data_IF_106714097690
#
_entry.id   IF_106714097690
#
_cell.length_a   1.000
_cell.length_b   1.000
_cell.length_c   1.000
_cell.angle_alpha   90.00
_cell.angle_beta   90.00
_cell.angle_gamma   90.00
#
_symmetry.space_group_name_H-M   'P 1'
#
loop_
_entity.id
_entity.type
_entity.pdbx_description
1 polymer ?
#
# COMPACT_ATOMS: atom_id res chain seq x y z
N UNK A 1 -28.54 -30.56 -1.75
CA UNK A 1 -27.09 -30.89 -1.42
C UNK A 1 -26.69 -30.18 -2.37
N UNK A 2 -26.63 -28.11 -2.45
CA UNK A 2 -25.88 -27.49 -3.48
C UNK A 2 -25.74 -26.55 -2.40
N UNK A 3 -25.40 -25.99 -1.46
CA UNK A 3 -24.80 -24.33 -0.74
C UNK A 3 -23.30 -24.59 -0.51
N UNK A 4 -23.04 -25.78 -0.67
CA UNK A 4 -21.18 -25.84 -0.04
C UNK A 4 -20.36 -25.03 -1.30
N UNK A 5 -20.93 -25.31 -2.46
CA UNK A 5 -19.55 -24.12 -3.46
C UNK A 5 -19.82 -22.83 -3.57
N UNK A 6 -20.74 -21.99 -3.31
CA UNK A 6 -21.04 -20.47 -3.28
C UNK A 6 -19.78 -19.65 -2.30
N UNK A 7 -19.92 -20.71 -1.19
CA UNK A 7 -18.77 -19.94 0.04
C UNK A 7 -17.32 -20.26 -0.36
N UNK A 8 -16.66 -21.40 -0.95
CA UNK A 8 -15.43 -21.29 -1.21
C UNK A 8 -14.67 -20.65 -2.47
N UNK A 9 -15.90 -20.15 -3.11
CA UNK A 9 -15.57 -19.23 -4.39
C UNK A 9 -15.46 -17.81 -4.03
N UNK A 10 -16.15 -17.19 -2.66
CA UNK A 10 -16.21 -16.01 -2.41
C UNK A 10 -14.86 -15.75 -1.51
N UNK A 11 -13.89 -16.63 -1.36
CA UNK A 11 -12.88 -16.94 -0.13
C UNK A 11 -11.48 -16.91 -1.41
N UNK A 12 -11.68 -17.35 -2.14
CA UNK A 12 -10.62 -17.23 -3.70
C UNK A 12 -10.27 -16.34 -4.21
N UNK A 13 -11.74 -15.18 -4.18
CA UNK A 13 -11.39 -14.15 -5.11
C UNK A 13 -10.56 -12.77 -4.23
N UNK A 14 -10.89 -12.77 -2.85
CA UNK A 14 -9.97 -11.86 -2.00
C UNK A 14 -8.87 -12.06 -1.71
N UNK A 15 -8.64 -12.78 -2.32
CA UNK A 15 -6.71 -13.70 -1.77
C UNK A 15 -6.16 -13.01 -2.55
N UNK A 16 -6.35 -12.96 -3.77
CA UNK A 16 -5.34 -12.57 -5.23
C UNK A 16 -5.21 -10.98 -5.17
N UNK A 17 -5.61 -10.50 -4.09
CA UNK A 17 -5.49 -8.88 -3.95
C UNK A 17 -4.46 -8.46 -2.90
N UNK A 18 -3.50 -9.39 -2.48
CA UNK A 18 -2.47 -9.35 -1.66
C UNK A 18 -1.48 -9.84 -2.05
N UNK A 19 -1.12 -11.02 -2.81
CA UNK A 19 -0.05 -11.67 -3.12
C UNK A 19 0.42 -11.05 -4.28
N UNK A 20 0.07 -9.79 -5.04
CA UNK A 20 0.69 -9.35 -5.64
C UNK A 20 1.87 -8.31 -5.21
N UNK A 21 3.20 -8.94 -4.99
CA UNK A 21 4.85 -8.08 -5.01
C UNK A 21 4.61 -7.92 -6.48
N UNK A 22 4.55 -7.04 -7.04
CA UNK A 22 4.65 -6.83 -8.27
C UNK A 22 4.41 -4.83 -8.94
N UNK A 23 5.76 -5.27 -9.34
CA UNK A 23 5.70 -3.77 -10.01
C UNK A 23 6.54 -3.90 -11.42
N UNK A 24 6.23 -2.87 -12.13
CA UNK A 24 7.04 -1.93 -13.12
C UNK A 24 6.43 -2.16 -14.51
N UNK A 25 7.00 -1.15 -15.41
CA UNK A 25 7.37 0.28 -15.86
C UNK A 25 7.32 0.34 -17.62
N UNK A 26 7.81 1.69 -17.86
CA UNK A 26 8.63 2.18 -19.05
C UNK A 26 8.18 3.33 -19.28
N UNK A 27 9.34 4.51 -20.05
CA UNK A 27 9.08 5.48 -20.35
C UNK A 27 7.67 5.75 -21.83
N UNK A 28 7.57 6.85 -21.65
CA UNK A 28 7.79 7.96 -22.96
C UNK A 28 7.99 9.50 -22.51
N UNK A 29 8.67 10.13 -22.31
CA UNK A 29 8.95 11.91 -22.27
C UNK A 29 7.93 12.28 -23.38
N UNK A 30 7.21 13.54 -22.67
CA UNK A 30 6.28 14.66 -23.50
C UNK A 30 6.62 16.31 -22.25
N UNK A 31 7.43 16.72 -22.99
CA UNK A 31 7.53 18.21 -22.08
C UNK A 31 6.50 18.72 -21.47
N UNK A 32 6.28 19.42 -20.28
CA UNK A 32 5.30 20.06 -19.50
C UNK A 32 5.99 20.90 -18.81
N UNK A 33 6.12 22.21 -18.67
CA UNK A 33 6.42 23.26 -17.68
C UNK A 33 7.04 22.51 -16.36
N UNK A 34 8.60 22.71 -15.63
CA UNK A 34 8.51 22.52 -14.23
C UNK A 34 8.17 23.58 -13.95
N UNK A 35 7.21 23.12 -12.55
CA UNK A 35 7.10 23.58 -11.47
C UNK A 35 7.93 23.53 -10.61
N UNK A 36 8.65 24.36 -9.65
CA UNK A 36 9.61 24.26 -8.96
C UNK A 36 9.59 22.77 -8.10
N UNK A 37 10.26 21.95 -8.02
CA UNK A 37 10.18 20.84 -7.60
C UNK A 37 10.64 21.01 -6.30
N UNK A 38 9.45 20.57 -4.77
CA UNK A 38 9.98 20.68 -3.26
C UNK A 38 11.37 20.00 -3.08
N UNK A 39 12.08 21.24 -2.56
CA UNK A 39 13.61 21.32 -2.90
C UNK A 39 13.75 19.76 -1.55
N UNK A 40 14.76 18.57 -2.05
CA UNK A 40 14.96 17.67 -1.40
C UNK A 40 14.25 16.71 -0.30
N UNK A 41 14.18 15.60 -0.75
CA UNK A 41 14.23 14.69 0.11
C UNK A 41 14.75 14.31 1.01
N UNK A 42 14.60 14.01 2.46
CA UNK A 42 15.91 13.38 3.00
C UNK A 42 15.46 12.16 3.35
N UNK A 43 16.29 11.06 3.27
CA UNK A 43 16.64 9.98 3.98
C UNK A 43 16.92 9.50 5.47
N UNK A 44 15.95 9.09 6.03
CA UNK A 44 16.27 8.62 7.57
C UNK A 44 15.97 7.40 8.15
N UNK A 45 17.49 6.88 8.51
CA UNK A 45 17.00 5.77 9.70
C UNK A 45 16.61 6.24 11.31
N UNK A 46 15.57 5.79 11.24
CA UNK A 46 14.74 6.42 13.10
C UNK A 46 14.83 5.19 13.95
N UNK A 47 15.39 4.73 15.02
CA UNK A 47 15.17 3.74 15.80
C UNK A 47 13.53 3.70 16.37
N UNK A 48 13.24 2.79 16.31
CA UNK A 48 11.85 2.59 16.65
C UNK A 48 11.77 1.56 18.03
N UNK A 49 13.21 0.71 18.40
CA UNK A 49 13.26 -0.45 19.42
C UNK A 49 14.45 -0.76 19.08
N UNK A 50 15.34 -1.37 20.87
CA UNK A 50 16.09 -1.99 20.26
C UNK A 50 16.45 -2.84 19.27
N UNK A 51 17.63 -2.80 18.69
CA UNK A 51 18.18 -2.92 17.28
C UNK A 51 17.07 -2.98 15.95
N UNK A 52 15.89 -2.39 15.98
CA UNK A 52 15.30 -2.13 15.05
C UNK A 52 15.14 -0.57 14.52
N UNK A 53 15.55 -0.31 13.14
CA UNK A 53 15.07 1.16 12.76
C UNK A 53 14.38 1.08 11.62
N UNK A 54 14.08 2.20 11.19
CA UNK A 54 13.05 1.94 9.86
C UNK A 54 13.27 3.35 8.97
N UNK A 55 13.07 2.88 8.14
CA UNK A 55 13.35 3.98 6.72
C UNK A 55 12.59 4.89 6.62
N UNK A 56 12.78 6.47 6.52
CA UNK A 56 11.89 7.59 6.69
C UNK A 56 12.34 8.00 5.67
N UNK A 57 11.30 8.62 4.53
CA UNK A 57 11.87 9.37 3.57
C UNK A 57 10.73 10.67 4.31
N UNK A 58 11.47 12.07 4.22
CA UNK A 58 10.88 13.33 4.99
C UNK A 58 10.97 14.28 3.61
N UNK A 59 9.95 14.61 3.31
CA UNK A 59 10.24 16.12 2.26
C UNK A 59 9.49 17.22 2.66
N UNK A 60 10.61 18.40 3.21
CA UNK A 60 10.07 19.04 3.80
C UNK A 60 8.68 19.85 3.26
N UNK A 61 7.72 20.88 3.46
CA UNK A 61 6.92 21.74 3.26
C UNK A 61 7.65 22.91 2.38
N UNK A 62 7.40 23.01 0.99
CA UNK A 62 7.68 24.14 0.23
C UNK A 62 7.22 25.47 0.60
N UNK A 63 5.98 25.54 1.55
CA UNK A 63 5.41 26.63 1.90
C UNK A 63 5.93 27.06 3.73
N UNK A 64 7.47 26.71 3.94
CA UNK A 64 7.92 26.62 5.15
C UNK A 64 7.14 26.07 6.50
N UNK A 65 6.89 26.79 7.29
CA UNK A 65 6.06 26.08 8.74
C UNK A 65 4.76 25.69 8.58
N UNK A 66 4.61 24.48 8.24
CA UNK A 66 3.62 23.64 7.76
C UNK A 66 2.96 22.86 9.27
N UNK A 67 1.65 23.34 9.74
CA UNK A 67 1.71 22.67 11.23
C UNK A 67 0.72 21.77 10.87
N UNK A 68 0.89 21.10 9.52
CA UNK A 68 0.22 19.49 8.94
C UNK A 68 1.58 19.15 8.35
N UNK A 69 1.50 17.57 8.97
CA UNK A 69 2.27 16.73 8.56
C UNK A 69 1.37 15.46 8.07
N UNK A 70 1.67 15.18 6.63
CA UNK A 70 0.86 14.05 6.69
C UNK A 70 2.02 12.52 6.39
N UNK A 71 1.46 11.81 6.90
CA UNK A 71 2.41 10.59 7.11
C UNK A 71 1.43 8.99 6.11
N UNK A 72 2.74 8.81 5.09
CA UNK A 72 2.45 7.76 4.19
C UNK A 72 2.68 6.34 4.19
N UNK A 73 1.42 5.53 4.35
CA UNK A 73 2.35 3.83 4.74
C UNK A 73 1.99 3.21 3.66
N UNK A 74 2.59 2.28 2.92
CA UNK A 74 2.55 1.46 1.75
C UNK A 74 1.65 0.55 1.91
N UNK A 75 1.09 -0.25 0.90
CA UNK A 75 0.94 -1.74 1.01
C UNK A 75 1.72 -3.08 1.37
N UNK A 76 1.29 -3.88 1.42
CA UNK A 76 2.50 -5.33 2.14
C UNK A 76 3.17 -5.64 0.78
N UNK A 77 4.26 -5.56 1.01
CA UNK A 77 5.49 -5.43 0.05
C UNK A 77 6.20 -4.46 -0.16
N UNK A 78 5.16 -3.39 0.13
CA UNK A 78 6.00 -2.20 -1.10
C UNK A 78 6.95 -1.63 0.08
N UNK A 79 7.57 -0.48 -0.38
CA UNK A 79 8.44 0.63 1.16
C UNK A 79 7.68 1.86 0.39
N UNK A 80 8.16 2.85 1.00
CA UNK A 80 8.60 4.10 1.03
C UNK A 80 8.49 4.94 -0.15
N UNK A 81 9.56 4.40 -1.10
CA UNK A 81 9.40 4.69 -2.55
C UNK A 81 7.97 4.59 -3.32
N UNK A 82 7.38 3.92 -2.78
CA UNK A 82 6.18 3.68 -3.51
C UNK A 82 5.10 4.99 -3.74
N UNK A 83 5.64 6.00 -2.84
CA UNK A 83 5.36 7.84 -2.57
C UNK A 83 6.08 8.41 -3.92
N UNK A 84 7.01 8.19 -4.26
CA UNK A 84 8.03 9.46 -4.69
C UNK A 84 7.57 9.90 -5.55
N UNK A 85 6.57 10.10 -6.54
CA UNK A 85 5.75 11.02 -6.76
C UNK A 85 4.31 11.32 -6.04
N UNK A 86 3.48 11.09 -5.25
CA UNK A 86 2.34 11.24 -4.36
C UNK A 86 3.13 12.37 -3.14
N UNK A 87 4.07 12.04 -3.26
CA UNK A 87 4.82 12.77 -1.76
C UNK A 87 5.51 14.23 -2.09
N UNK A 88 6.18 13.98 -2.89
CA UNK A 88 6.32 16.00 -3.78
C UNK A 88 5.54 16.46 -4.17
N UNK A 89 4.18 15.89 -4.64
CA UNK A 89 2.75 16.67 -5.09
C UNK A 89 2.54 17.01 -3.27
N UNK A 90 2.08 16.57 -2.59
CA UNK A 90 1.69 16.83 -1.61
C UNK A 90 2.52 17.57 -0.68
N UNK A 91 3.68 17.35 -0.44
CA UNK A 91 4.94 18.42 -0.04
C UNK A 91 5.07 19.78 -0.36
N UNK A 92 4.00 19.95 -2.04
CA UNK A 92 3.89 21.55 -2.01
C UNK A 92 3.51 22.28 -0.98
N UNK A 93 2.14 21.83 0.13
CA UNK A 93 1.75 22.50 1.16
C UNK A 93 1.81 21.93 2.75
N UNK A 94 2.47 20.46 2.43
CA UNK A 94 2.84 20.25 4.41
C UNK A 94 4.01 19.44 4.10
N UNK A 95 4.28 18.93 5.27
CA UNK A 95 5.28 18.29 5.43
C UNK A 95 4.99 16.99 5.44
N UNK A 96 5.83 16.18 4.49
CA UNK A 96 5.53 14.56 4.11
C UNK A 96 6.51 13.22 4.43
N UNK A 97 6.09 12.72 5.39
CA UNK A 97 7.16 11.35 6.11
C UNK A 97 6.15 10.41 4.97
N UNK A 98 7.43 9.33 4.19
CA UNK A 98 6.96 7.99 3.69
C UNK A 98 7.51 7.37 4.56
N UNK A 99 6.87 5.79 5.27
CA UNK A 99 7.79 5.12 6.06
C UNK A 99 7.69 3.71 5.83
N UNK A 100 8.75 3.10 5.52
CA UNK A 100 8.91 1.97 4.75
C UNK A 100 8.76 0.66 6.06
N UNK A 101 8.25 -0.15 6.08
CA UNK A 101 7.63 -0.68 7.51
C UNK A 101 9.10 -1.72 7.87
N UNK A 102 9.22 -1.43 9.03
CA UNK A 102 10.30 -3.31 9.42
C UNK A 102 9.74 -4.13 8.74
N UNK A 103 11.05 -4.90 8.10
CA UNK A 103 11.08 -6.02 7.36
C UNK A 103 11.11 -5.79 6.17
N UNK A 104 10.72 -4.79 5.44
CA UNK A 104 10.48 -4.39 4.46
C UNK A 104 11.97 -3.41 3.51
N UNK A 105 11.93 -2.85 2.34
CA UNK A 105 13.06 -2.37 1.91
C UNK A 105 14.38 -1.61 2.72
N UNK A 106 14.87 -0.29 2.90
CA UNK A 106 15.89 -0.25 3.63
C UNK A 106 15.70 -0.29 5.05
N UNK A 107 14.23 -0.79 5.88
CA UNK A 107 14.09 -1.01 6.97
C UNK A 107 14.49 -2.28 7.43
N UNK A 108 14.82 -1.76 9.10
CA UNK A 108 15.33 -3.75 9.75
C UNK A 108 14.75 -4.82 9.37
N UNK A 109 15.37 -5.75 9.76
CA UNK A 109 14.40 -6.93 9.54
C UNK A 109 14.54 -7.82 10.38
N UNK A 110 14.24 -7.62 11.25
CA UNK A 110 13.99 -8.80 12.66
C UNK A 110 13.50 -9.76 12.36
N UNK A 111 14.56 -11.02 12.80
CA UNK A 111 13.55 -12.42 12.81
C UNK A 111 12.25 -12.53 13.31
N UNK A 112 11.33 -12.85 13.02
CA UNK A 112 10.27 -12.71 13.87
C UNK A 112 10.24 -13.97 15.17
N UNK A 113 9.60 -13.24 16.37
CA UNK A 113 9.73 -14.36 17.69
C UNK A 113 8.61 -14.74 17.62
N UNK A 114 7.20 -14.30 17.11
CA UNK A 114 6.15 -14.73 17.12
C UNK A 114 5.66 -14.52 16.04
N UNK A 115 4.42 -14.49 15.82
CA UNK A 115 3.24 -13.67 14.88
C UNK A 115 3.19 -12.41 15.22
N UNK A 116 3.34 -11.94 16.35
CA UNK A 116 3.00 -10.77 16.87
C UNK A 116 4.28 -9.33 16.83
N UNK A 117 5.27 -10.82 15.79
CA UNK A 117 6.85 -9.59 16.00
C UNK A 117 5.95 -8.65 14.68
N UNK A 118 5.00 -8.98 13.62
CA UNK A 118 4.92 -7.79 12.78
C UNK A 118 2.88 -7.59 12.89
N UNK A 119 2.33 -7.73 13.82
CA UNK A 119 0.99 -7.35 14.00
C UNK A 119 1.00 -6.45 14.08
N UNK A 120 -0.14 -6.26 13.51
CA UNK A 120 -0.38 -4.54 13.26
C UNK A 120 -0.41 -3.55 14.80
N UNK A 121 -0.51 -3.64 15.83
CA UNK A 121 -0.25 -3.47 17.15
C UNK A 121 1.51 -2.94 17.33
N UNK A 122 2.29 -3.89 16.85
CA UNK A 122 3.88 -3.47 16.53
C UNK A 122 3.76 -2.35 16.11
N UNK A 123 3.43 -2.28 14.07
CA UNK A 123 3.33 -1.51 13.20
C UNK A 123 3.06 0.03 13.82
N UNK A 124 1.58 -0.33 14.93
CA UNK A 124 1.64 1.02 15.43
C UNK A 124 2.45 1.86 16.72
N UNK A 125 2.89 0.18 16.68
CA UNK A 125 4.10 1.29 18.26
C UNK A 125 4.96 1.71 17.19
N UNK A 126 5.60 1.27 16.20
CA UNK A 126 6.73 1.40 15.57
C UNK A 126 6.69 3.20 14.73
N UNK A 127 4.96 3.16 14.48
CA UNK A 127 4.75 4.46 13.89
C UNK A 127 4.66 5.47 15.41
N UNK A 128 4.22 5.23 15.75
CA UNK A 128 4.30 6.24 17.59
C UNK A 128 5.21 6.75 17.79
N UNK A 129 6.96 5.49 17.56
CA UNK A 129 8.42 6.02 18.00
C UNK A 129 8.99 6.62 17.26
N UNK A 130 8.63 6.59 15.85
CA UNK A 130 8.83 7.59 14.27
C UNK A 130 8.34 9.13 14.75
N UNK A 131 7.08 9.06 14.85
CA UNK A 131 6.42 10.08 15.60
C UNK A 131 7.27 10.96 16.40
N UNK A 132 7.24 10.55 17.27
CA UNK A 132 7.84 10.90 18.78
C UNK A 132 9.43 11.28 18.73
N UNK A 133 10.23 10.21 17.88
CA UNK A 133 11.65 10.49 17.80
C UNK A 133 11.89 12.06 17.09
N UNK A 134 10.67 12.69 15.81
CA UNK A 134 10.40 13.47 14.67
C UNK A 134 10.13 14.81 15.20
N UNK A 135 9.35 14.30 16.67
CA UNK A 135 8.38 15.65 17.26
C UNK A 135 7.51 15.89 16.30
N UNK A 136 6.82 15.16 16.05
CA UNK A 136 5.45 15.03 15.34
C UNK A 136 4.40 14.67 16.30
N UNK A 137 3.41 15.73 16.97
CA UNK A 137 2.47 15.94 17.63
C UNK A 137 1.26 14.76 17.24
N UNK A 138 0.85 15.38 15.92
CA UNK A 138 -0.21 15.49 15.01
C UNK A 138 0.05 15.16 13.82
N UNK A 139 -0.88 14.13 12.94
CA UNK A 139 -0.82 13.67 11.43
C UNK A 139 -1.79 13.55 11.08
N UNK A 140 -1.67 13.65 10.02
CA UNK A 140 -2.60 12.89 8.65
C UNK A 140 -2.32 12.05 8.27
N UNK A 141 -2.77 10.58 8.41
CA UNK A 141 -2.66 9.55 7.86
C UNK A 141 -2.93 8.60 6.64
N UNK A 142 -2.07 8.79 5.98
CA UNK A 142 -2.39 8.10 5.19
C UNK A 142 -2.22 6.61 4.64
N UNK A 143 -2.60 5.86 4.12
CA UNK A 143 -2.38 4.53 4.00
C UNK A 143 -2.99 3.52 2.72
N UNK A 144 -1.91 2.86 2.03
CA UNK A 144 -2.41 1.84 0.91
C UNK A 144 -2.49 0.44 1.31
N UNK A 145 -4.08 -0.24 0.78
CA UNK A 145 -4.30 -1.86 0.58
C UNK A 145 -3.98 -1.99 2.35
N UNK A 146 -3.26 -2.81 2.74
CA UNK A 146 -3.20 -3.04 4.15
C UNK A 146 -2.86 -2.45 5.50
N UNK A 147 -2.25 -1.78 5.23
CA UNK A 147 -2.30 -0.27 6.11
C UNK A 147 -3.17 0.16 6.56
N UNK A 148 -4.53 0.00 5.68
CA UNK A 148 -6.07 0.26 6.70
C UNK A 148 -5.87 0.16 8.14
N UNK A 149 -5.21 -0.71 8.17
CA UNK A 149 -5.26 -2.18 9.80
C UNK A 149 -4.53 -1.16 10.79
N UNK A 150 -3.30 -0.48 10.47
CA UNK A 150 -2.60 0.48 11.40
C UNK A 150 -3.10 1.86 10.86
N UNK A 151 -4.00 2.33 9.66
CA UNK A 151 -4.80 3.68 10.25
C UNK A 151 -5.95 3.18 11.36
N UNK A 152 -6.85 2.52 11.31
CA UNK A 152 -7.44 2.44 12.34
C UNK A 152 -7.15 1.95 13.58
N UNK A 153 -6.37 1.27 13.81
CA UNK A 153 -5.59 0.60 15.12
C UNK A 153 -5.14 2.12 15.53
N UNK A 154 -4.25 2.82 14.64
CA UNK A 154 -3.89 3.76 15.26
C UNK A 154 -4.68 5.41 15.73
N UNK A 155 -5.50 5.56 15.25
CA UNK A 155 -6.68 6.53 15.21
C UNK A 155 -7.28 6.08 16.34
N UNK A 156 -7.80 4.94 16.82
CA UNK A 156 -8.52 4.47 17.82
C UNK A 156 -7.63 4.31 19.05
N UNK A 157 -6.44 4.01 19.25
CA UNK A 157 -5.55 4.00 20.41
C UNK A 157 -4.78 5.49 20.78
N UNK A 158 -4.70 6.38 19.73
CA UNK A 158 -4.06 7.63 19.63
C UNK A 158 -4.67 8.61 19.44
N UNK A 159 -5.85 8.28 19.22
CA UNK A 159 -6.87 9.82 18.23
C UNK A 159 -6.65 11.23 18.64
N UNK A 160 -5.83 11.59 19.87
CA UNK A 160 -5.29 13.01 19.71
C UNK A 160 -3.99 13.01 19.26
N UNK A 161 -3.29 12.08 18.48
CA UNK A 161 -2.20 12.19 17.42
C UNK A 161 -2.61 12.08 16.04
N UNK A 162 -4.14 11.87 15.57
CA UNK A 162 -5.17 11.89 14.24
C UNK A 162 -5.42 13.06 14.25
N UNK A 163 -5.45 14.14 12.96
CA UNK A 163 -5.75 15.46 12.30
C UNK A 163 -6.80 14.55 11.68
N UNK A 164 -6.50 12.97 10.41
CA UNK A 164 -7.59 12.58 9.68
C UNK A 164 -6.79 11.59 9.04
N UNK A 165 -7.98 10.61 8.49
CA UNK A 165 -6.99 9.24 7.60
C UNK A 165 -7.42 9.64 6.24
N UNK A 166 -6.56 8.73 5.28
CA UNK A 166 -6.46 9.01 3.98
C UNK A 166 -6.86 7.68 3.86
N UNK A 167 -7.99 6.40 3.39
CA UNK A 167 -7.75 5.24 3.45
C UNK A 167 -7.78 4.82 1.74
N UNK A 168 -6.57 4.79 1.26
CA UNK A 168 -6.56 4.47 -0.50
C UNK A 168 -6.32 2.72 -0.65
N UNK A 169 -7.62 2.75 -1.11
CA UNK A 169 -7.97 1.38 -1.37
C UNK A 169 -7.59 0.17 -0.66
N UNK A 170 -8.35 0.22 0.64
CA UNK A 170 -7.95 -0.19 2.03
C UNK A 170 -9.72 -0.37 2.78
N UNK A 171 -10.38 -1.04 2.20
CA UNK A 171 -11.53 -1.19 2.85
C UNK A 171 -11.99 -2.59 3.54
N UNK A 172 -10.92 -3.45 3.34
CA UNK A 172 -11.52 -4.73 3.86
C UNK A 172 -11.79 -5.14 5.27
N UNK A 173 -12.21 -5.61 6.13
CA UNK A 173 -12.07 -6.76 7.39
C UNK A 173 -11.59 -8.19 6.54
N UNK A 174 -10.38 -7.95 7.01
CA UNK A 174 -9.61 -9.46 6.66
C UNK A 174 -10.33 -10.85 7.41
N UNK A 175 -10.20 -10.73 8.78
CA UNK A 175 -10.76 -11.34 9.51
C UNK A 175 -12.29 -11.97 9.45
N UNK A 176 -12.91 -10.68 9.47
CA UNK A 176 -14.76 -10.88 9.18
C UNK A 176 -14.60 -11.65 7.73
N UNK A 177 -13.94 -11.79 6.90
CA UNK A 177 -13.88 -12.20 5.94
C UNK A 177 -13.44 -13.95 5.94
N UNK A 178 -12.59 -14.42 7.04
CA UNK A 178 -12.47 -15.67 7.31
C UNK A 178 -10.97 -15.84 7.69
N UNK A 179 -10.05 -14.96 7.58
CA UNK A 179 -8.87 -14.80 8.11
C UNK A 179 -7.46 -15.14 7.11
N UNK A 180 -6.31 -15.55 7.76
CA UNK A 180 -5.56 -16.34 6.83
C UNK A 180 -5.95 -17.64 6.60
N UNK A 181 -5.56 -17.81 5.28
CA UNK A 181 -5.27 -19.31 4.43
C UNK A 181 -3.91 -19.49 3.72
N UNK A 182 -3.55 -20.47 3.85
CA UNK A 182 -2.24 -20.76 2.67
C UNK A 182 -2.86 -20.67 1.04
N UNK A 183 -2.72 -19.67 0.66
CA UNK A 183 -3.05 -20.07 -0.99
C UNK A 183 -2.94 -20.62 -1.97
N UNK A 184 -3.86 -21.21 -2.02
CA UNK A 184 -3.91 -22.45 -3.62
C UNK A 184 -3.67 -21.77 -4.93
N UNK A 185 -2.62 -21.98 -5.64
CA UNK A 185 -2.40 -21.45 -6.92
C UNK A 185 -3.02 -21.59 -7.70
N UNK A 186 -3.91 -20.47 -8.50
CA UNK A 186 -4.47 -20.35 -9.42
C UNK A 186 -4.14 -20.01 -11.35
N UNK A 187 -5.47 -20.81 -12.13
CA UNK A 187 -4.45 -19.93 -13.62
C UNK A 187 -4.49 -18.38 -13.53
N UNK A 188 -4.95 -17.52 -12.93
CA UNK A 188 -4.44 -16.07 -13.07
C UNK A 188 -3.97 -15.55 -12.40
N UNK A 189 -2.91 -16.18 -11.15
CA UNK A 189 -2.06 -15.67 -10.19
C UNK A 189 -0.93 -14.84 -11.52
N UNK A 190 -0.03 -14.16 -10.78
CA UNK A 190 0.87 -13.41 -11.17
C UNK A 190 2.00 -14.49 -11.26
N UNK A 191 2.27 -14.62 -12.81
CA UNK A 191 3.88 -15.73 -12.80
C UNK A 191 5.20 -15.22 -12.18
N UNK A 192 5.52 -16.14 -11.27
CA UNK A 192 6.47 -16.13 -10.61
C UNK A 192 8.18 -15.29 -11.66
N UNK A 193 9.29 -15.15 -11.06
CA UNK A 193 10.30 -14.39 -11.62
C UNK A 193 11.13 -15.79 -12.02
N UNK A 194 10.94 -16.41 -12.95
CA UNK A 194 12.26 -17.26 -13.70
C UNK A 194 14.05 -16.97 -13.52
N UNK A 195 14.58 -17.59 -13.27
CA UNK A 195 15.93 -17.52 -12.82
C UNK A 195 16.83 -16.51 -13.62
N UNK A 196 16.29 -16.67 -15.10
CA UNK A 196 16.69 -15.37 -15.65
C UNK A 196 16.59 -14.16 -15.25
N UNK A 197 14.99 -14.15 -14.76
CA UNK A 197 14.60 -12.83 -14.50
C UNK A 197 15.31 -12.31 -13.27
N UNK A 198 15.86 -13.19 -12.30
CA UNK A 198 16.75 -12.59 -11.17
C UNK A 198 18.13 -12.74 -11.73
N UNK A 199 18.59 -12.92 -12.70
CA UNK A 199 20.03 -12.97 -13.36
C UNK A 199 21.00 -11.78 -12.47
N UNK A 200 19.86 -10.67 -12.93
CA UNK A 200 20.64 -9.35 -12.58
C UNK A 200 19.17 -8.38 -12.37
N UNK A 201 19.58 -7.12 -11.54
CA UNK A 201 18.78 -5.96 -11.39
C UNK A 201 18.19 -5.55 -13.01
N UNK A 202 18.46 -5.75 -13.71
CA UNK A 202 18.16 -5.12 -15.24
C UNK A 202 16.92 -6.13 -15.30
N UNK A 203 17.72 -7.68 -15.59
CA UNK A 203 16.28 -8.87 -15.98
C UNK A 203 15.22 -8.51 -14.75
N UNK A 204 15.75 -8.37 -13.58
CA UNK A 204 14.28 -7.98 -12.74
C UNK A 204 13.64 -7.27 -13.02
N UNK A 205 13.67 -5.97 -12.88
CA UNK A 205 13.45 -4.82 -13.91
C UNK A 205 12.61 -5.31 -15.02
N UNK A 206 13.00 -5.86 -15.98
CA UNK A 206 12.54 -6.25 -17.17
C UNK A 206 11.17 -7.08 -16.95
N UNK A 207 11.48 -7.92 -15.94
CA UNK A 207 10.39 -9.00 -16.10
C UNK A 207 9.06 -8.19 -14.56
N UNK A 208 9.10 -7.19 -14.06
CA UNK A 208 8.21 -6.47 -13.45
C UNK A 208 7.85 -5.71 -14.56
N UNK A 209 8.19 -5.07 -15.56
CA UNK A 209 7.96 -4.55 -16.71
C UNK A 209 6.87 -5.55 -17.42
N UNK A 210 6.80 -6.19 -17.31
CA UNK A 210 6.16 -7.28 -18.17
C UNK A 210 4.49 -7.87 -17.20
N UNK A 211 4.88 -7.29 -16.15
CA UNK A 211 3.61 -7.93 -15.22
C UNK A 211 2.86 -6.80 -14.72
N UNK A 212 3.32 -5.60 -15.17
CA UNK A 212 2.87 -4.59 -14.68
C UNK A 212 2.03 -3.86 -16.02
N UNK A 213 0.52 -3.16 -15.89
CA UNK A 213 0.42 -2.21 -16.56
C UNK A 213 0.89 -0.92 -17.02
N UNK A 214 1.52 -0.36 -16.20
CA UNK A 214 2.25 0.93 -16.88
C UNK A 214 3.17 1.11 -15.68
N UNK A 215 4.57 1.19 -16.41
CA UNK A 215 5.71 1.54 -15.41
C UNK A 215 5.86 2.93 -14.86
N UNK A 216 6.49 3.60 -13.65
CA UNK A 216 6.86 4.36 -12.79
C UNK A 216 8.17 4.86 -12.18
N UNK A 217 8.73 5.82 -12.47
CA UNK A 217 9.94 6.28 -11.78
C UNK A 217 9.51 5.58 -10.10
N UNK A 218 8.84 6.25 -9.41
CA UNK A 218 8.54 5.62 -7.64
C UNK A 218 8.82 4.54 -8.02
N UNK A 219 7.87 3.40 -8.65
CA UNK A 219 7.85 1.61 -9.06
C UNK A 219 9.06 1.39 -8.77
N UNK A 220 9.78 1.50 -9.66
CA UNK A 220 11.02 1.33 -9.85
C UNK A 220 11.86 1.58 -8.71
N UNK A 221 12.04 2.66 -7.90
CA UNK A 221 13.07 2.75 -6.82
C UNK A 221 12.55 2.10 -5.44
N UNK A 222 10.79 1.67 -5.86
CA UNK A 222 10.49 0.68 -4.95
C UNK A 222 10.76 -0.70 -5.20
N UNK A 223 11.06 -1.09 -5.95
CA UNK A 223 11.17 -2.22 -6.64
C UNK A 223 13.22 -2.72 -6.02
N UNK A 224 14.22 -1.47 -6.68
CA UNK A 224 15.18 -1.70 -6.39
C UNK A 224 15.40 -1.52 -4.97
N UNK A 225 14.82 -0.57 -3.70
CA UNK A 225 15.06 -1.04 -2.40
C UNK A 225 14.50 -2.36 -2.07
N UNK A 226 13.36 -3.02 -2.59
CA UNK A 226 13.16 -3.95 -2.19
C UNK A 226 13.72 -5.42 -2.95
N UNK A 227 14.69 -5.13 -3.10
CA UNK A 227 16.16 -6.21 -3.90
C UNK A 227 17.31 -6.54 -3.19
N UNK A 228 17.70 -7.30 -3.02
CA UNK A 228 19.30 -7.63 -2.54
C UNK A 228 20.26 -7.88 -3.78
N UNK A 229 21.19 -7.10 -4.59
CA UNK A 229 22.18 -7.76 -5.23
C UNK A 229 23.25 -8.32 -4.83
N UNK A 230 23.14 -9.64 -5.36
CA UNK A 230 24.15 -10.80 -4.78
C UNK A 230 25.78 -10.56 -5.63
N UNK A 231 26.55 -11.10 -4.74
CA UNK A 231 27.86 -11.66 -5.37
C UNK A 231 28.36 -11.13 -6.60
N UNK A 232 27.71 -12.26 -7.15
CA UNK A 232 27.09 -12.56 -8.42
C UNK A 232 26.41 -12.00 -9.42
N UNK A 233 25.93 -10.66 -9.15
CA UNK A 233 25.05 -9.69 -9.56
C UNK A 233 24.13 -10.29 -10.08
N UNK A 234 23.78 -11.32 -9.12
CA UNK A 234 21.90 -11.76 -9.61
C UNK A 234 20.98 -11.05 -8.09
N UNK A 235 19.66 -11.12 -8.52
CA UNK A 235 19.31 -10.78 -7.17
C UNK A 235 18.26 -11.28 -6.78
N UNK A 236 17.81 -10.94 -5.64
CA UNK A 236 16.76 -11.90 -4.92
C UNK A 236 15.61 -10.70 -3.68
N UNK A 237 14.59 -11.24 -3.48
CA UNK A 237 14.05 -9.76 -2.32
C UNK A 237 14.80 -9.98 -1.27
N UNK A 238 14.84 -8.91 -0.84
CA UNK A 238 15.67 -8.59 0.36
C UNK A 238 15.08 -9.20 1.66
N UNK A 239 13.30 -8.97 1.86
CA UNK A 239 12.46 -9.34 2.82
C UNK A 239 12.64 -10.97 2.72
N UNK A 240 13.05 -11.34 3.67
CA UNK A 240 13.02 -12.97 3.97
C UNK A 240 11.58 -13.35 4.42
N UNK A 241 11.32 -14.78 3.74
CA UNK A 241 10.28 -15.60 3.29
C UNK A 241 9.28 -15.12 4.38
N UNK A 242 10.08 -15.82 5.69
CA UNK A 242 9.60 -16.06 7.47
C UNK A 242 8.71 -14.16 7.68
N UNK A 243 9.22 -13.39 7.20
CA UNK A 243 8.80 -11.94 7.45
C UNK A 243 7.59 -11.68 6.77
N UNK A 244 7.82 -11.90 5.41
CA UNK A 244 6.58 -11.36 4.77
C UNK A 244 5.30 -12.29 4.74
N UNK A 245 5.49 -13.90 5.09
CA UNK A 245 4.88 -14.55 5.84
C UNK A 245 3.96 -14.28 6.79
N UNK A 246 4.90 -13.87 8.16
CA UNK A 246 4.48 -13.14 9.10
C UNK A 246 3.32 -12.05 9.34
N UNK A 247 3.87 -10.99 8.46
CA UNK A 247 3.38 -10.23 7.98
C UNK A 247 1.77 -10.38 7.55
N UNK A 248 2.07 -11.17 6.41
CA UNK A 248 0.67 -11.36 5.75
C UNK A 248 -0.87 -12.27 6.96
N UNK A 249 0.40 -12.94 7.46
CA UNK A 249 -0.87 -13.80 9.02
C UNK A 249 -1.19 -12.92 9.60
N UNK A 250 -0.48 -12.14 9.97
CA UNK A 250 -0.77 -10.73 11.42
C UNK A 250 -2.02 -10.25 10.75
N UNK A 251 -1.91 -9.62 9.34
CA UNK A 251 -2.53 -8.59 8.72
C UNK A 251 -4.07 -9.56 8.64
N UNK A 252 -4.04 -10.53 7.82
CA UNK A 252 -5.24 -11.29 8.01
C UNK A 252 -6.05 -11.37 8.89
N UNK A 253 -5.59 -11.83 10.19
CA UNK A 253 -5.79 -11.68 11.03
C UNK A 253 -6.31 -11.15 12.01
N UNK A 254 -6.29 -9.96 11.45
CA UNK A 254 -6.46 -8.27 12.46
C UNK A 254 -8.62 -7.94 11.55
N UNK A 255 -8.86 -7.72 12.50
CA UNK A 255 -10.39 -6.75 12.51
C UNK A 255 -10.15 -5.79 12.94
N UNK A 256 -10.11 -4.05 12.35
CA UNK A 256 -10.33 -2.82 12.85
C UNK A 256 -11.74 -2.37 13.06
N UNK A 257 -11.53 -1.93 14.37
CA UNK A 257 -12.77 -1.76 15.13
C UNK A 257 -12.85 -0.26 14.43
N UNK A 258 -13.39 0.50 14.13
CA UNK A 258 -13.89 1.90 13.20
C UNK A 258 -14.84 2.11 14.39
N UNK A 259 -15.58 1.88 15.21
CA UNK A 259 -16.09 2.78 15.78
C UNK A 259 -15.18 3.78 16.95
N UNK A 260 -13.87 3.11 17.10
CA UNK A 260 -13.20 3.74 17.86
C UNK A 260 -12.48 4.90 17.46
N UNK A 261 -12.73 5.23 15.73
CA UNK A 261 -12.17 6.29 14.91
C UNK A 261 -13.30 7.45 14.92
N UNK A 262 -12.98 8.44 15.53
CA UNK A 262 -13.11 9.98 15.72
C UNK A 262 -12.46 10.98 14.32
N UNK A 263 -11.88 10.81 13.95
CA UNK A 263 -10.94 11.46 13.08
C UNK A 263 -12.05 11.25 11.73
N UNK A 264 -11.88 12.44 11.33
CA UNK A 264 -12.38 12.51 9.82
C UNK A 264 -11.73 12.07 8.86
N UNK A 265 -12.61 11.82 7.70
CA UNK A 265 -11.56 10.66 7.02
C UNK A 265 -11.65 10.56 5.19
N UNK A 266 -11.18 10.22 4.59
CA UNK A 266 -11.47 10.02 3.07
C UNK A 266 -11.27 8.32 2.97
N UNK A 267 -12.17 8.03 2.43
CA UNK A 267 -12.03 6.81 1.49
C UNK A 267 -11.78 6.57 0.39
N UNK A 268 -10.84 6.00 -0.74
CA UNK A 268 -10.94 6.39 -1.99
C UNK A 268 -10.90 4.11 -2.26
N UNK A 269 -11.78 4.37 -3.00
CA UNK A 269 -12.19 2.86 -3.43
C UNK A 269 -11.87 2.69 -4.83
N UNK A 270 -10.58 1.66 -5.74
CA UNK A 270 -10.30 1.56 -6.94
C UNK A 270 -11.49 0.69 -7.54
N UNK A 271 -11.92 1.25 -8.64
CA UNK A 271 -12.96 0.16 -9.73
C UNK A 271 -11.83 -0.09 -10.76
N UNK A 272 -11.61 -1.12 -10.68
CA UNK A 272 -10.64 -1.68 -11.58
C UNK A 272 -11.07 -1.47 -13.06
N UNK A 273 -12.65 -2.16 -13.08
CA UNK A 273 -13.30 -1.97 -14.28
C UNK A 273 -13.05 -3.04 -15.49
N UNK A 274 -11.66 -3.27 -15.59
CA UNK A 274 -11.63 -4.19 -16.67
C UNK A 274 -10.19 -5.50 -16.02
N UNK A 275 -10.05 -6.18 -17.11
CA UNK A 275 -9.20 -7.17 -16.63
C UNK A 275 -7.61 -6.53 -16.48
N UNK A 276 -7.20 -5.60 -17.99
CA UNK A 276 -6.21 -5.25 -17.81
C UNK A 276 -5.48 -4.35 -16.17
N UNK A 277 -6.73 -4.09 -15.77
CA UNK A 277 -6.50 -3.07 -14.60
C UNK A 277 -6.61 -4.10 -13.14
N UNK A 278 -7.36 -5.03 -12.91
CA UNK A 278 -6.95 -6.29 -12.50
C UNK A 278 -5.51 -7.07 -12.25
N UNK A 279 -5.64 -7.80 -13.65
CA UNK A 279 -4.58 -8.98 -13.84
C UNK A 279 -3.96 -8.14 -14.91
N UNK A 280 -2.68 -7.37 -15.44
CA UNK A 280 -1.85 -7.01 -16.45
C UNK A 280 -1.20 -7.73 -16.28
N UNK A 281 -0.82 -8.62 -16.21
CA UNK A 281 0.09 -9.92 -16.65
C UNK A 281 -1.00 -10.58 -17.57
N UNK A 282 -2.19 -10.65 -17.62
CA UNK A 282 -2.88 -12.08 -18.07
C UNK A 282 -3.13 -11.20 -20.23
N UNK A 283 -2.12 -10.11 -20.47
CA UNK A 283 -3.06 -9.91 -21.55
C UNK A 283 -2.80 -10.89 -22.75
N UNK A 284 -1.88 -11.78 -22.73
CA UNK A 284 -1.98 -12.93 -23.77
C UNK A 284 -1.82 -14.27 -22.94
N UNK A 285 -2.85 -13.76 -21.85
CA UNK A 285 -3.18 -15.13 -21.54
C UNK A 285 -4.03 -16.09 -22.29
N UNK A 286 -3.73 -17.22 -22.64
CA UNK A 286 -5.02 -17.60 -23.46
C UNK A 286 -6.29 -17.93 -23.08
N UNK A 287 -7.70 -18.20 -23.96
CA UNK A 287 -8.54 -17.38 -24.12
C UNK A 287 -9.98 -18.15 -22.51
N UNK A 288 -8.93 -19.59 -22.26
CA UNK A 288 -9.72 -19.77 -20.97
C UNK A 288 -9.16 -19.29 -19.29
N UNK A 289 -8.06 -18.87 -19.65
CA UNK A 289 -7.32 -18.53 -18.40
C UNK A 289 -7.83 -17.00 -17.93
N UNK A 290 -8.23 -16.22 -19.51
CA UNK A 290 -8.88 -14.76 -19.60
C UNK A 290 -10.36 -14.80 -19.03
N UNK A 291 -10.78 -15.93 -19.54
CA UNK A 291 -12.60 -16.14 -19.13
C UNK A 291 -12.45 -16.64 -18.32
N UNK A 292 -11.45 -17.45 -17.12
CA UNK A 292 -11.96 -17.80 -15.65
C UNK A 292 -11.39 -16.24 -14.85
N UNK A 293 -10.79 -14.96 -15.55
CA UNK A 293 -10.11 -13.95 -14.63
C UNK A 293 -11.29 -13.12 -14.84
N UNK A 294 -12.12 -13.08 -15.69
CA UNK A 294 -13.50 -12.31 -15.88
C UNK A 294 -14.12 -12.52 -15.01
N UNK A 295 -14.76 -13.69 -14.53
CA UNK A 295 -15.82 -14.36 -13.65
C UNK A 295 -15.29 -13.99 -12.28
N UNK A 296 -13.86 -13.72 -12.16
CA UNK A 296 -13.05 -12.96 -10.79
C UNK A 296 -13.44 -11.53 -11.06
N UNK A 297 -13.23 -10.89 -12.11
CA UNK A 297 -13.74 -9.69 -12.08
C UNK A 297 -14.73 -9.11 -11.48
N UNK A 298 -15.81 -9.71 -12.43
CA UNK A 298 -17.19 -9.77 -12.55
C UNK A 298 -17.89 -10.03 -10.60
N UNK A 299 -17.40 -10.82 -10.40
CA UNK A 299 -17.83 -11.00 -8.80
C UNK A 299 -16.60 -10.05 -7.87
N UNK A 300 -15.88 -9.54 -7.54
CA UNK A 300 -15.53 -8.83 -7.12
C UNK A 300 -15.81 -7.26 -6.87
N UNK A 301 -15.79 -6.94 -8.21
CA UNK A 301 -15.72 -5.70 -8.81
C UNK A 301 -17.27 -5.06 -7.63
N UNK A 302 -18.41 -6.12 -7.46
CA UNK A 302 -19.44 -5.17 -6.91
C UNK A 302 -19.16 -5.36 -5.16
N UNK A 303 -18.40 -6.12 -4.78
CA UNK A 303 -18.22 -6.28 -3.45
C UNK A 303 -17.18 -5.18 -2.97
N UNK A 304 -15.87 -5.12 -4.04
CA UNK A 304 -15.18 -3.69 -3.49
C UNK A 304 -15.79 -2.67 -3.54
N UNK A 305 -16.79 -1.91 -4.08
CA UNK A 305 -17.71 -1.03 -4.29
C UNK A 305 -18.65 -1.14 -2.84
N UNK A 306 -19.07 -2.14 -2.81
CA UNK A 306 -19.77 -2.68 -1.28
C UNK A 306 -18.58 -2.27 0.30
N UNK A 307 -17.68 -2.05 0.07
CA UNK A 307 -16.97 -2.67 0.83
C UNK A 307 -16.33 -0.89 1.78
N UNK A 308 -15.82 -0.65 0.36
CA UNK A 308 -15.92 1.49 0.34
C UNK A 308 -17.23 2.14 0.73
N UNK A 309 -18.33 1.79 0.78
CA UNK A 309 -19.30 2.26 1.31
C UNK A 309 -19.62 1.75 2.11
N UNK A 310 -19.41 0.74 2.76
CA UNK A 310 -19.16 0.47 4.02
C UNK A 310 -18.31 0.84 5.00
N UNK A 311 -17.52 0.98 4.58
CA UNK A 311 -16.02 1.65 5.64
C UNK A 311 -16.69 3.51 5.38
N UNK A 312 -16.57 3.85 4.33
CA UNK A 312 -17.36 5.61 4.62
C UNK A 312 -18.72 5.79 5.32
N UNK A 313 -19.49 4.80 5.39
CA UNK A 313 -20.63 4.99 6.21
C UNK A 313 -20.49 4.47 7.84
N UNK A 314 -19.03 3.89 8.02
CA UNK A 314 -18.58 3.49 9.38
C UNK A 314 -17.48 4.72 10.40
N UNK A 315 -17.42 5.50 9.35
CA UNK A 315 -16.48 6.39 9.89
C UNK A 315 -16.77 7.94 9.94
N UNK A 316 -16.89 8.38 10.93
CA UNK A 316 -17.75 10.02 10.72
C UNK A 316 -16.85 11.07 10.69
N UNK A 317 -17.91 12.00 9.26
CA UNK A 317 -17.65 12.74 8.56
C UNK A 317 -16.44 12.46 7.18
N UNK A 318 -16.60 11.37 7.25
CA UNK A 318 -16.20 10.58 5.91
C UNK A 318 -16.39 10.91 4.44
N UNK A 319 -15.32 11.64 3.42
CA UNK A 319 -15.83 11.21 1.88
C UNK A 319 -15.72 10.45 1.24
N UNK A 320 -16.66 9.93 0.27
CA UNK A 320 -16.09 8.67 0.03
C UNK A 320 -15.65 9.11 -2.18
N UNK A 321 -14.88 8.68 -2.15
CA UNK A 321 -13.90 8.74 -3.95
C UNK A 321 -13.97 7.04 -4.31
N UNK A 322 -14.34 7.19 -5.77
CA UNK A 322 -14.30 5.84 -6.50
C UNK A 322 -13.24 6.21 -7.59
N UNK A 323 -12.40 5.54 -7.85
CA UNK A 323 -11.17 5.71 -8.65
C UNK A 323 -12.00 4.95 -9.93
N UNK A 324 -11.84 4.96 -10.80
CA UNK A 324 -12.94 3.90 -11.84
C UNK A 324 -11.56 3.93 -13.00
N UNK A 325 -11.19 2.31 -13.22
CA UNK A 325 -10.44 2.27 -14.10
C UNK A 325 -9.03 2.22 -13.48
N UNK A 326 -8.91 2.29 -12.24
CA UNK A 326 -7.46 2.76 -11.85
C UNK A 326 -7.10 0.90 -11.39
N UNK A 327 -5.64 0.62 -10.60
CA UNK A 327 -5.35 -0.47 -10.85
C UNK A 327 -4.59 0.12 -9.20
N UNK A 328 -5.19 -1.53 -8.64
CA UNK A 328 -4.63 -1.09 -6.93
C UNK A 328 -3.45 -0.53 -6.33
N UNK A 329 -2.24 -0.81 -7.45
CA UNK A 329 -1.21 -1.26 -6.65
C UNK A 329 -0.54 0.72 -7.35
N UNK A 330 -0.97 0.81 -8.24
CA UNK A 330 -0.61 2.42 -8.79
C UNK A 330 -1.33 3.58 -8.64
N UNK A 331 -2.75 3.09 -8.74
CA UNK A 331 -3.69 4.41 -8.94
C UNK A 331 -3.30 5.62 -8.57
N UNK A 332 -2.44 5.57 -6.62
CA UNK A 332 -2.19 6.68 -6.76
C UNK A 332 -1.03 7.97 -7.33
N UNK A 333 -0.37 6.82 -8.16
CA UNK A 333 0.42 7.43 -9.43
C UNK A 333 -0.19 8.22 -10.33
N UNK A 334 -1.05 7.06 -11.58
CA UNK A 334 -1.78 6.99 -12.10
C UNK A 334 -2.56 8.55 -12.34
N UNK A 335 -3.39 8.72 -10.95
CA UNK A 335 -4.30 9.57 -10.75
C UNK A 335 -3.95 10.53 -9.56
N UNK A 336 -2.77 10.45 -9.80
CA UNK A 336 -1.88 11.68 -8.74
C UNK A 336 -2.77 12.95 -8.54
N UNK A 337 -2.97 13.85 -9.42
CA UNK A 337 -3.86 15.37 -8.81
C UNK A 337 -5.40 14.92 -8.32
N UNK A 338 -5.58 13.91 -8.86
CA UNK A 338 -7.52 13.23 -8.01
C UNK A 338 -6.75 13.07 -6.85
N UNK A 339 -6.09 12.11 -6.22
CA UNK A 339 -5.58 12.13 -5.09
C UNK A 339 -5.59 12.75 -4.28
N UNK A 340 -4.34 13.79 -4.42
CA UNK A 340 -3.79 14.85 -4.03
C UNK A 340 -5.15 16.20 -3.76
N UNK A 341 -5.94 16.66 -4.82
CA UNK A 341 -7.37 17.20 -4.83
C UNK A 341 -7.94 16.77 -3.54
N UNK A 342 -8.22 15.71 -3.65
CA UNK A 342 -9.25 14.54 -2.73
C UNK A 342 -8.42 14.96 -1.39
N UNK A 343 -7.46 14.91 -1.12
CA UNK A 343 -6.64 14.62 0.50
C UNK A 343 -6.72 16.04 0.99
N UNK A 344 -6.34 16.96 -0.23
CA UNK A 344 -6.47 18.68 0.09
C UNK A 344 -7.55 19.17 0.34
N UNK A 345 -9.00 18.94 -0.30
CA UNK A 345 -10.23 19.08 -0.02
C UNK A 345 -10.89 18.72 1.06
N UNK A 346 -9.86 17.64 2.08
CA UNK A 346 -10.78 16.89 3.15
C UNK A 346 -10.45 18.25 4.42
N UNK A 347 -11.18 18.77 5.22
CA UNK A 347 -11.43 19.35 6.25
C UNK A 347 -10.88 18.45 7.52
N UNK A 348 -9.37 18.80 7.74
CA UNK A 348 -8.94 17.86 8.44
C UNK A 348 -9.34 18.71 10.12
N UNK A 349 -10.19 19.38 10.49
CA UNK A 349 -10.86 20.19 11.71
C UNK A 349 -10.94 18.85 12.72
N UNK A 350 -10.05 18.10 13.51
CA UNK A 350 -10.11 17.18 14.30
C UNK A 350 -10.39 17.96 15.51
N UNK A 351 -11.10 17.34 16.34
CA UNK A 351 -11.98 17.48 17.68
C UNK A 351 -10.50 18.08 18.90
N UNK A 352 -10.91 19.37 19.42
CA UNK A 352 -10.32 19.80 19.82
C UNK A 352 -10.17 19.98 21.49
#
# INVERSE_FOLDING_TARGET
>A
MSKTHGATAHFHARRHFLSGMTVLAGLAACGGSSLPRASGVTDRQIGVAPGVSLHVRDWPSARGDSHDVIVLLAGLGANAHAFDSLAPALARRHRVLAITRRGYGSSSKPTPASDASYSPATLVADLLAVLDALKVPRIILAGHSIAGNELTLFAGSHPRRVRGLAYLDTTFDYLASGGYEEPAPTPYDEPPPSPADLASLDASIAYGRRINKQWWPALEANWRDALEVLPDGSVRPNTPPAIARAMDVAAHNFSPDYRRVHAPALVVTVDPGTLRNLFPWLLQADPATRAAAQEVLDFIRPLRLADGERLAAALPGSSHLVMRNGFHSDFFIEYESTVVDAIEAMRWEGLQ
#
